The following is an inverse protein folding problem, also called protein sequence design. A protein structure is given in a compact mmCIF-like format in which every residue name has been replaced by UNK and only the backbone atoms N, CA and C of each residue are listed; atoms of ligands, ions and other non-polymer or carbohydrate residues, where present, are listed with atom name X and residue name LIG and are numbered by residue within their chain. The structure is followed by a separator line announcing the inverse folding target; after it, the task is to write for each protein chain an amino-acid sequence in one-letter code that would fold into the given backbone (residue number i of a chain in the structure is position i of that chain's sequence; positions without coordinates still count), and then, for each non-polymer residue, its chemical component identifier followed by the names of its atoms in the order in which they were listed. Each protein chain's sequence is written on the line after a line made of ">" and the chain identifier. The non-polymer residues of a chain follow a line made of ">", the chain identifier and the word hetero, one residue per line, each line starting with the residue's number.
data_IF_249895986590
#
_entry.id   IF_249895986590
#
_cell.length_a   1.000
_cell.length_b   1.000
_cell.length_c   1.000
_cell.angle_alpha   90.00
_cell.angle_beta   90.00
_cell.angle_gamma   90.00
#
_symmetry.space_group_name_H-M   'P 1'
#
loop_
_entity.id
_entity.type
_entity.pdbx_description
1 polymer ?
#
# COMPACT_ATOMS: atom_id res chain seq x y z
N UNK A 1 12.77 36.54 -53.50
CA UNK A 1 12.06 35.98 -52.23
C UNK A 1 11.35 34.90 -52.68
N UNK A 2 10.55 34.79 -54.19
CA UNK A 2 9.74 33.34 -54.08
C UNK A 2 10.87 32.44 -54.06
N UNK A 3 12.06 32.22 -54.54
CA UNK A 3 12.64 30.96 -54.39
C UNK A 3 13.09 30.25 -52.86
N UNK A 4 13.36 31.00 -52.20
CA UNK A 4 13.16 31.08 -50.27
C UNK A 4 11.90 30.30 -49.54
N UNK A 5 10.98 30.84 -50.52
CA UNK A 5 9.89 30.36 -49.60
C UNK A 5 9.27 29.21 -50.03
N UNK A 6 9.84 28.93 -51.35
CA UNK A 6 9.59 27.42 -51.83
C UNK A 6 10.90 26.47 -51.64
N UNK A 7 11.88 26.81 -51.13
CA UNK A 7 12.49 25.83 -50.66
C UNK A 7 12.05 25.80 -48.89
N UNK A 8 11.97 26.49 -48.13
CA UNK A 8 11.12 26.18 -46.78
C UNK A 8 10.09 25.31 -46.87
N UNK A 9 8.97 25.32 -47.51
CA UNK A 9 7.62 25.11 -48.15
C UNK A 9 8.27 23.09 -48.20
N UNK A 10 8.87 23.26 -49.24
CA UNK A 10 9.91 21.63 -49.77
C UNK A 10 10.46 21.31 -48.03
N UNK A 11 11.02 22.06 -47.93
CA UNK A 11 11.82 21.05 -46.21
C UNK A 11 10.90 20.92 -45.36
N UNK A 12 9.92 21.86 -44.97
CA UNK A 12 8.89 21.33 -44.01
C UNK A 12 8.05 20.28 -44.56
N UNK A 13 7.44 19.96 -45.78
CA UNK A 13 7.34 18.77 -46.25
C UNK A 13 7.74 17.29 -46.11
N UNK A 14 9.48 17.78 -46.43
CA UNK A 14 9.99 16.92 -46.30
C UNK A 14 10.44 16.36 -44.63
N UNK A 15 10.29 16.90 -43.69
CA UNK A 15 10.43 17.21 -42.77
C UNK A 15 8.95 16.25 -41.91
N UNK A 16 7.95 16.88 -42.24
CA UNK A 16 6.94 16.04 -42.12
C UNK A 16 6.32 14.82 -42.89
N UNK A 17 7.29 14.18 -43.46
CA UNK A 17 7.06 12.71 -44.54
C UNK A 17 8.36 12.11 -43.56
N UNK A 18 9.33 12.35 -42.70
CA UNK A 18 10.03 11.51 -41.75
C UNK A 18 9.53 11.73 -40.68
N UNK A 19 8.60 11.51 -40.11
CA UNK A 19 8.35 11.36 -38.89
C UNK A 19 7.61 10.09 -39.04
N UNK A 20 6.95 9.72 -39.37
CA UNK A 20 6.40 7.86 -39.35
C UNK A 20 7.44 7.35 -39.86
N UNK A 21 8.37 7.29 -40.57
CA UNK A 21 9.56 7.02 -40.57
C UNK A 21 10.08 6.36 -38.99
N UNK A 22 10.35 7.02 -38.24
CA UNK A 22 10.64 6.99 -36.76
C UNK A 22 9.47 6.38 -35.70
N UNK A 23 8.63 6.15 -36.04
CA UNK A 23 7.66 5.31 -35.09
C UNK A 23 8.13 4.08 -35.34
N UNK A 24 8.87 3.17 -33.60
CA UNK A 24 8.49 1.89 -34.16
C UNK A 24 7.60 1.60 -33.88
N UNK A 25 6.85 1.04 -34.63
CA UNK A 25 5.98 -0.24 -34.36
C UNK A 25 5.39 -0.59 -32.95
N UNK A 26 4.74 -0.32 -32.01
CA UNK A 26 4.34 -1.10 -30.71
C UNK A 26 3.86 -2.49 -31.44
N UNK A 27 4.46 -3.32 -29.99
CA UNK A 27 4.41 -4.60 -30.93
C UNK A 27 3.64 -4.88 -29.12
N UNK A 28 2.60 -5.74 -29.37
CA UNK A 28 1.61 -6.56 -28.06
C UNK A 28 2.88 -7.15 -27.47
N UNK A 29 3.33 -7.97 -28.18
CA UNK A 29 4.37 -9.35 -28.37
C UNK A 29 5.84 -8.94 -28.43
N UNK A 30 6.76 -10.06 -27.36
CA UNK A 30 8.32 -9.57 -28.20
C UNK A 30 8.36 -10.88 -28.72
N UNK A 31 8.86 -11.33 -30.14
CA UNK A 31 9.59 -12.09 -30.75
C UNK A 31 10.97 -12.14 -30.51
N UNK A 32 11.25 -13.59 -30.21
CA UNK A 32 12.65 -14.00 -30.07
C UNK A 32 12.83 -15.62 -30.68
N UNK A 33 14.30 -15.71 -31.13
CA UNK A 33 14.55 -17.05 -31.65
C UNK A 33 15.46 -17.36 -30.28
N UNK A 34 15.09 -18.41 -30.00
CA UNK A 34 15.53 -19.15 -28.71
C UNK A 34 16.04 -20.60 -29.13
N UNK A 35 17.06 -20.71 -29.49
CA UNK A 35 17.82 -21.56 -30.21
C UNK A 35 17.37 -22.10 -31.42
N UNK A 36 16.39 -23.40 -31.49
CA UNK A 36 16.00 -23.85 -32.83
C UNK A 36 14.26 -23.60 -32.75
N UNK A 37 13.74 -22.94 -31.65
CA UNK A 37 12.27 -21.97 -31.81
C UNK A 37 12.13 -20.67 -31.49
N UNK A 38 10.87 -20.48 -31.83
CA UNK A 38 10.40 -19.02 -32.42
C UNK A 38 9.60 -19.12 -30.88
N UNK A 39 9.96 -18.19 -29.74
CA UNK A 39 8.99 -17.61 -28.71
C UNK A 39 8.40 -16.08 -29.46
N UNK A 40 6.93 -15.97 -29.21
CA UNK A 40 5.74 -15.00 -29.42
C UNK A 40 5.61 -14.68 -27.93
N UNK A 41 6.31 -13.67 -26.73
CA UNK A 41 5.89 -13.78 -25.40
C UNK A 41 5.26 -12.44 -25.26
N UNK A 42 4.50 -11.80 -24.49
CA UNK A 42 3.17 -11.14 -24.05
C UNK A 42 2.51 -11.28 -22.54
N UNK A 43 1.29 -10.10 -22.04
CA UNK A 43 0.84 -10.44 -21.69
C UNK A 43 -0.17 -11.32 -22.59
N UNK A 44 -1.12 -12.10 -22.21
CA UNK A 44 -2.85 -12.98 -22.72
C UNK A 44 -3.48 -11.83 -23.13
N UNK A 45 -3.82 -10.95 -22.33
CA UNK A 45 -5.02 -9.84 -22.74
C UNK A 45 -4.23 -8.53 -22.41
N UNK A 46 -4.34 -7.70 -24.00
CA UNK A 46 -3.77 -6.28 -24.02
C UNK A 46 -4.77 -5.24 -24.19
N UNK A 47 -4.96 -4.38 -23.94
CA UNK A 47 -4.24 -3.80 -22.71
C UNK A 47 -4.45 -4.66 -21.26
N UNK A 48 -2.98 -4.99 -20.49
CA UNK A 48 -3.65 -5.25 -19.46
C UNK A 48 -3.08 -4.40 -18.11
N UNK A 49 -4.21 -4.43 -17.22
CA UNK A 49 -4.84 -3.85 -16.24
C UNK A 49 -4.54 -4.31 -14.96
N UNK A 50 -4.17 -3.37 -14.07
CA UNK A 50 -3.83 -4.35 -12.80
C UNK A 50 -5.00 -4.72 -11.74
N UNK A 51 -5.13 -5.63 -11.31
CA UNK A 51 -6.08 -6.18 -10.37
C UNK A 51 -6.93 -7.04 -11.50
N UNK A 52 -6.63 -7.35 -12.92
CA UNK A 52 -7.36 -8.40 -13.39
C UNK A 52 -6.67 -9.45 -13.89
N UNK A 53 -7.26 -10.21 -13.87
CA UNK A 53 -6.90 -11.62 -14.57
C UNK A 53 -6.68 -11.86 -15.81
N UNK A 54 -4.73 -11.77 -15.87
CA UNK A 54 -4.24 -12.19 -17.04
C UNK A 54 -3.10 -13.37 -16.94
N UNK A 55 -2.45 -13.60 -17.76
CA UNK A 55 -1.50 -14.64 -17.91
C UNK A 55 -0.40 -14.36 -19.07
N UNK A 56 0.70 -15.19 -18.83
CA UNK A 56 1.96 -14.85 -19.68
C UNK A 56 1.51 -15.95 -20.82
N UNK A 57 1.46 -15.11 -21.63
CA UNK A 57 1.79 -16.43 -22.79
C UNK A 57 2.72 -16.51 -24.21
N UNK A 58 3.06 -17.28 -24.23
CA UNK A 58 4.02 -18.04 -24.78
C UNK A 58 3.34 -18.66 -26.41
N UNK A 59 3.74 -18.32 -27.58
CA UNK A 59 3.21 -18.82 -28.44
C UNK A 59 5.00 -19.30 -28.68
N UNK A 60 4.92 -20.82 -28.94
CA UNK A 60 5.85 -21.93 -28.87
C UNK A 60 6.11 -22.12 -30.81
N UNK A 61 7.01 -21.69 -32.15
CA UNK A 61 7.27 -23.03 -32.79
C UNK A 61 8.60 -22.95 -32.58
N UNK A 62 8.80 -24.14 -33.87
CA UNK A 62 9.83 -24.68 -34.38
C UNK A 62 10.24 -23.77 -35.33
N UNK A 63 11.57 -24.10 -35.96
CA UNK A 63 12.77 -23.20 -36.55
C UNK A 63 12.09 -23.01 -38.05
N UNK A 64 10.60 -24.40 -38.21
CA UNK A 64 10.30 -23.82 -39.38
C UNK A 64 8.37 -23.08 -39.43
N UNK A 65 8.32 -22.61 -38.32
CA UNK A 65 7.44 -22.03 -38.27
C UNK A 65 6.22 -23.13 -37.68
N UNK A 66 6.14 -24.16 -37.29
CA UNK A 66 5.07 -25.39 -36.95
C UNK A 66 5.25 -25.32 -35.31
N UNK A 67 3.99 -25.47 -35.09
CA UNK A 67 3.94 -25.09 -33.44
C UNK A 67 4.41 -26.40 -32.79
N UNK A 68 5.05 -26.36 -31.69
CA UNK A 68 4.93 -27.15 -30.71
C UNK A 68 3.57 -26.78 -29.56
N UNK A 69 3.07 -28.15 -29.69
CA UNK A 69 1.86 -28.79 -29.13
C UNK A 69 2.31 -29.60 -27.53
N UNK A 70 3.79 -30.53 -27.67
CA UNK A 70 3.89 -31.62 -26.33
C UNK A 70 5.34 -30.68 -26.19
N UNK A 71 4.87 -29.69 -25.19
CA UNK A 71 5.96 -28.57 -24.19
C UNK A 71 4.93 -29.45 -23.22
N UNK A 72 6.19 -29.99 -22.28
CA UNK A 72 6.22 -31.26 -20.50
C UNK A 72 6.18 -30.15 -19.53
N UNK A 73 5.93 -30.18 -18.93
CA UNK A 73 6.02 -29.53 -17.41
C UNK A 73 7.66 -29.20 -17.05
N UNK A 74 8.54 -29.51 -18.63
CA UNK A 74 9.62 -28.75 -18.07
C UNK A 74 10.14 -27.53 -18.22
N UNK A 75 9.21 -26.47 -18.63
CA UNK A 75 9.07 -25.06 -19.12
C UNK A 75 8.56 -24.24 -17.55
N UNK A 76 8.94 -23.18 -17.40
CA UNK A 76 8.55 -22.74 -15.85
C UNK A 76 8.59 -21.53 -16.55
N UNK A 77 8.00 -20.45 -16.11
CA UNK A 77 8.35 -18.95 -16.22
C UNK A 77 8.20 -18.16 -14.48
N UNK A 78 9.54 -17.62 -14.16
CA UNK A 78 9.37 -17.03 -13.28
C UNK A 78 8.56 -15.44 -13.54
N UNK A 79 7.43 -15.05 -12.80
CA UNK A 79 6.98 -13.57 -13.05
C UNK A 79 7.43 -12.61 -12.33
N UNK A 80 8.21 -11.05 -12.45
CA UNK A 80 8.65 -10.62 -11.33
C UNK A 80 8.53 -8.81 -12.04
N UNK A 81 7.98 -8.31 -10.60
CA UNK A 81 7.95 -6.26 -11.01
C UNK A 81 8.49 -6.26 -9.81
N UNK A 82 9.28 -4.48 -10.23
CA UNK A 82 10.12 -3.92 -8.98
C UNK A 82 10.90 -4.81 -8.14
N UNK A 83 10.88 -4.78 -7.02
CA UNK A 83 11.47 -5.65 -5.83
C UNK A 83 11.29 -6.95 -5.40
N UNK A 84 9.95 -7.33 -5.91
CA UNK A 84 8.79 -8.00 -5.84
C UNK A 84 9.85 -9.81 -5.95
N UNK A 85 9.32 -10.52 -4.74
CA UNK A 85 9.96 -11.83 -4.97
C UNK A 85 9.42 -12.46 -5.69
N UNK A 86 9.99 -13.25 -7.15
CA UNK A 86 9.55 -13.98 -8.29
C UNK A 86 8.49 -14.77 -7.74
N UNK A 87 7.13 -14.79 -8.79
CA UNK A 87 5.76 -15.95 -9.05
C UNK A 87 6.61 -16.99 -9.67
N UNK A 88 6.78 -18.12 -9.12
CA UNK A 88 6.64 -19.51 -9.91
C UNK A 88 5.97 -19.87 -10.85
N UNK A 89 5.30 -20.20 -11.98
CA UNK A 89 4.58 -20.57 -12.75
C UNK A 89 4.40 -21.57 -13.77
N UNK A 90 3.92 -22.41 -14.05
CA UNK A 90 3.97 -23.42 -14.77
C UNK A 90 3.60 -23.11 -15.93
N UNK A 91 3.93 -23.27 -17.37
CA UNK A 91 3.41 -22.81 -18.64
C UNK A 91 2.35 -24.29 -18.68
N UNK A 92 1.10 -23.83 -19.23
CA UNK A 92 -0.21 -24.60 -19.31
C UNK A 92 -0.77 -24.62 -20.99
N UNK A 93 -1.11 -25.81 -21.96
CA UNK A 93 -1.37 -25.49 -22.93
C UNK A 93 -3.26 -24.92 -22.75
N UNK A 94 -3.28 -23.67 -23.86
CA UNK A 94 -4.87 -22.79 -23.92
C UNK A 94 -5.26 -23.70 -25.15
N UNK A 95 -4.93 -24.92 -25.41
CA UNK A 95 -5.13 -25.63 -26.61
C UNK A 95 -5.81 -26.87 -26.77
N UNK A 96 -6.28 -27.40 -27.38
CA UNK A 96 -6.72 -28.88 -27.37
C UNK A 96 -6.43 -29.26 -29.09
N UNK A 97 -5.30 -30.57 -29.65
CA UNK A 97 -5.24 -30.87 -30.93
C UNK A 97 -5.74 -31.61 -31.61
N UNK A 98 -6.46 -30.07 -32.75
CA UNK A 98 -7.47 -30.31 -33.39
C UNK A 98 -8.66 -30.40 -33.05
N UNK A 99 -9.18 -29.59 -31.95
CA UNK A 99 -10.07 -29.25 -31.64
C UNK A 99 -10.32 -27.79 -31.07
N UNK A 100 -9.59 -27.30 -30.46
CA UNK A 100 -10.11 -26.04 -29.36
C UNK A 100 -8.42 -25.73 -29.58
N UNK A 101 -8.57 -23.64 -30.07
CA UNK A 101 -7.83 -22.87 -29.30
C UNK A 101 -6.40 -22.85 -30.33
N UNK A 102 -5.53 -22.09 -30.53
CA UNK A 102 -3.93 -21.83 -31.51
C UNK A 102 -3.04 -22.68 -31.18
N UNK A 103 -2.67 -23.87 -31.88
CA UNK A 103 -1.76 -25.13 -31.79
C UNK A 103 -0.36 -24.50 -30.93
N UNK A 104 0.20 -24.48 -30.07
CA UNK A 104 1.74 -23.84 -29.37
C UNK A 104 1.23 -23.12 -29.14
N UNK A 105 -0.02 -22.05 -28.29
CA UNK A 105 -0.46 -21.07 -27.13
C UNK A 105 -0.04 -21.95 -25.90
N UNK A 106 0.62 -21.41 -25.28
CA UNK A 106 0.79 -21.93 -23.69
C UNK A 106 0.60 -20.38 -22.71
N UNK A 107 -0.14 -21.02 -21.72
CA UNK A 107 -0.71 -19.53 -20.54
C UNK A 107 0.00 -20.32 -18.93
N UNK A 108 0.83 -19.05 -18.50
CA UNK A 108 0.93 -18.82 -16.95
C UNK A 108 0.17 -18.29 -16.45
N UNK A 109 -1.30 -18.57 -15.59
CA UNK A 109 -2.60 -17.40 -14.96
C UNK A 109 -1.77 -16.91 -13.82
N UNK A 110 -2.39 -15.43 -14.53
CA UNK A 110 -1.42 -14.54 -13.06
C UNK A 110 -2.32 -12.85 -12.92
N UNK A 111 -2.33 -12.55 -11.22
CA UNK A 111 -3.04 -11.61 -11.54
C UNK A 111 -2.11 -10.12 -11.07
N UNK A 112 -1.84 -9.38 -12.28
CA UNK A 112 -0.65 -8.38 -11.79
C UNK A 112 -1.13 -7.37 -10.85
N UNK A 113 -1.44 -7.25 -10.07
CA UNK A 113 -1.62 -6.11 -8.95
C UNK A 113 -1.09 -4.93 -8.56
N UNK A 114 0.02 -4.85 -9.84
CA UNK A 114 1.29 -3.44 -9.94
C UNK A 114 0.97 -3.13 -10.84
N UNK A 115 0.57 -1.67 -11.33
CA UNK A 115 0.98 -1.34 -12.63
C UNK A 115 2.12 -1.10 -12.42
N UNK A 116 3.55 -1.00 -13.90
CA UNK A 116 4.37 -0.71 -14.72
C UNK A 116 5.03 -1.83 -15.25
N UNK A 117 6.23 -2.02 -15.22
CA UNK A 117 7.03 -3.06 -15.96
C UNK A 117 7.07 -4.45 -15.68
N UNK A 118 7.08 -5.28 -16.39
CA UNK A 118 7.04 -7.17 -15.92
C UNK A 118 7.88 -7.61 -16.64
N UNK A 119 8.76 -8.72 -16.02
CA UNK A 119 9.81 -9.38 -16.25
C UNK A 119 9.45 -10.78 -16.55
N UNK A 120 9.24 -12.00 -17.23
CA UNK A 120 9.03 -12.81 -17.49
C UNK A 120 10.26 -13.83 -17.93
N UNK A 121 11.00 -14.21 -17.16
CA UNK A 121 12.09 -15.27 -17.05
C UNK A 121 11.76 -17.20 -17.49
N UNK A 122 11.81 -16.99 -18.13
CA UNK A 122 12.00 -18.82 -18.53
C UNK A 122 12.81 -19.26 -18.47
N UNK A 123 12.68 -20.45 -17.56
CA UNK A 123 13.20 -21.80 -17.09
C UNK A 123 13.29 -23.23 -17.43
N UNK A 124 13.93 -23.76 -17.64
CA UNK A 124 14.00 -25.39 -18.04
C UNK A 124 14.59 -26.02 -19.50
N UNK A 125 13.93 -26.87 -19.81
CA UNK A 125 13.83 -27.40 -21.25
C UNK A 125 12.68 -27.77 -22.49
N UNK A 126 13.03 -27.49 -23.81
CA UNK A 126 11.82 -28.37 -24.38
C UNK A 126 12.97 -28.93 -25.18
N UNK A 127 12.20 -30.48 -25.53
CA UNK A 127 12.72 -31.96 -26.25
C UNK A 127 14.28 -31.45 -25.88
N UNK A 128 15.13 -31.01 -24.24
CA UNK A 128 16.15 -32.08 -24.46
C UNK A 128 17.45 -30.11 -24.14
N UNK A 129 16.45 -29.09 -25.56
CA UNK A 129 17.23 -27.85 -25.18
C UNK A 129 16.50 -26.92 -24.06
N UNK A 130 18.05 -26.93 -23.11
CA UNK A 130 17.85 -25.51 -22.04
C UNK A 130 17.07 -24.35 -22.08
N UNK A 131 16.99 -23.84 -21.78
CA UNK A 131 16.11 -22.61 -22.02
C UNK A 131 16.15 -21.49 -20.89
N UNK A 132 16.93 -20.83 -20.63
CA UNK A 132 17.07 -19.74 -19.93
C UNK A 132 16.81 -18.15 -20.80
N UNK A 133 15.98 -17.43 -20.75
CA UNK A 133 15.73 -16.27 -21.22
C UNK A 133 14.55 -15.54 -20.27
N UNK A 134 14.84 -14.32 -20.27
CA UNK A 134 14.64 -13.15 -19.78
C UNK A 134 13.66 -12.48 -21.10
N UNK A 135 12.49 -11.70 -20.80
CA UNK A 135 11.24 -10.78 -21.60
C UNK A 135 11.13 -9.77 -20.69
N UNK A 136 11.12 -8.50 -21.17
CA UNK A 136 10.42 -7.74 -20.20
C UNK A 136 9.72 -6.46 -20.83
N UNK A 137 8.75 -6.30 -20.36
CA UNK A 137 7.44 -5.35 -21.10
C UNK A 137 8.50 -3.85 -21.04
N UNK A 138 7.85 -3.25 -22.31
CA UNK A 138 8.85 -1.79 -22.25
C UNK A 138 8.55 -0.73 -23.96
N UNK A 139 8.09 -0.23 -24.28
CA UNK A 139 8.49 0.13 -25.31
C UNK A 139 8.17 -0.13 -26.46
N UNK A 140 9.38 -1.04 -26.63
CA UNK A 140 10.01 -1.71 -27.93
C UNK A 140 9.58 -3.34 -27.51
N UNK A 141 8.87 -3.97 -27.27
CA UNK A 141 8.61 -5.08 -26.53
C UNK A 141 7.12 -5.35 -26.62
N UNK A 142 6.87 -5.70 -25.58
CA UNK A 142 5.39 -5.41 -25.19
C UNK A 142 4.42 -4.72 -24.39
N UNK A 143 3.62 -4.29 -23.72
CA UNK A 143 3.20 -3.08 -23.22
C UNK A 143 3.33 -3.79 -21.80
N UNK A 144 3.73 -2.53 -20.96
CA UNK A 144 3.44 -2.48 -19.38
C UNK A 144 1.89 -2.91 -18.74
N UNK A 145 1.99 -3.47 -17.49
CA UNK A 145 0.65 -3.50 -17.27
C UNK A 145 -0.06 -1.90 -16.76
N UNK A 146 -1.56 -1.32 -16.67
CA UNK A 146 -1.99 -0.31 -16.93
C UNK A 146 -2.64 -0.03 -15.48
N UNK A 147 -2.48 1.28 -15.22
CA UNK A 147 -3.53 1.32 -13.64
C UNK A 147 -5.11 1.34 -14.38
N UNK A 148 -5.41 0.42 -13.94
CA UNK A 148 -7.24 0.37 -14.54
C UNK A 148 -7.67 1.54 -14.47
N UNK A 149 -7.36 3.05 -13.28
CA UNK A 149 -7.91 4.13 -12.89
C UNK A 149 -7.96 4.95 -14.19
N UNK A 150 -7.71 4.73 -15.59
CA UNK A 150 -6.99 4.97 -16.62
C UNK A 150 -8.82 4.81 -17.27
N UNK A 151 -9.21 3.97 -16.91
CA UNK A 151 -10.75 3.34 -17.96
C UNK A 151 -11.65 3.44 -16.80
N UNK A 152 -11.55 3.62 -16.28
CA UNK A 152 -12.41 3.62 -14.82
C UNK A 152 -13.68 4.81 -15.04
N UNK A 153 -14.77 4.52 -15.38
CA UNK A 153 -15.94 5.41 -15.05
C UNK A 153 -17.52 5.10 -14.39
N UNK A 154 -18.05 6.32 -14.02
CA UNK A 154 -17.98 7.11 -13.73
C UNK A 154 -17.34 7.26 -12.84
N UNK A 155 -16.55 6.70 -11.55
CA UNK A 155 -15.95 6.74 -10.46
C UNK A 155 -14.65 6.83 -10.51
N UNK A 156 -13.60 6.75 -10.48
CA UNK A 156 -12.22 6.19 -10.20
C UNK A 156 -12.13 5.41 -8.89
N UNK A 157 -11.99 4.36 -9.19
CA UNK A 157 -12.01 3.78 -7.45
C UNK A 157 -10.29 3.19 -7.13
N UNK A 158 -10.17 3.30 -6.00
CA UNK A 158 -8.50 2.86 -6.07
C UNK A 158 -8.38 1.60 -5.87
N UNK A 159 -6.80 1.37 -6.00
CA UNK A 159 -6.56 -0.78 -6.55
C UNK A 159 -6.88 -0.68 -5.26
N UNK A 160 -6.55 -2.52 -5.12
CA UNK A 160 -6.47 -2.95 -3.92
C UNK A 160 -5.08 -2.63 -2.97
N UNK A 161 -3.89 -2.88 -3.84
CA UNK A 161 -2.97 -2.30 -3.63
C UNK A 161 -2.88 -0.47 -2.67
N UNK A 162 -3.90 0.48 -3.42
CA UNK A 162 -3.81 1.56 -2.89
C UNK A 162 -4.68 1.60 -1.51
N UNK A 163 -5.73 0.78 -1.15
CA UNK A 163 -6.85 0.28 -0.07
C UNK A 163 -5.77 -0.07 0.53
N UNK A 164 -5.44 -1.44 0.75
CA UNK A 164 -3.78 -1.89 1.52
C UNK A 164 -3.37 -0.81 2.58
N UNK A 165 -2.30 0.00 1.17
CA UNK A 165 -1.70 0.99 1.91
C UNK A 165 -2.53 1.88 2.83
N UNK A 166 -3.06 2.55 2.30
CA UNK A 166 -4.24 3.44 2.99
C UNK A 166 -4.33 2.90 4.68
N UNK A 167 -5.23 1.43 4.30
CA UNK A 167 -5.26 0.82 5.80
C UNK A 167 -4.01 0.76 6.83
N UNK A 168 -2.85 0.30 6.06
CA UNK A 168 -1.32 0.12 6.78
C UNK A 168 -1.00 1.88 7.53
N UNK A 169 -1.08 2.75 6.74
CA UNK A 169 -1.05 4.33 7.22
C UNK A 169 -2.04 4.13 8.22
N UNK A 170 -3.33 4.36 7.80
CA UNK A 170 -3.87 4.58 8.69
C UNK A 170 -3.76 3.39 10.29
N UNK A 171 -3.71 2.57 10.34
CA UNK A 171 -2.65 1.46 11.50
C UNK A 171 -2.09 2.35 12.20
N UNK A 172 -0.99 2.83 11.29
CA UNK A 172 0.36 3.36 11.90
C UNK A 172 -0.14 4.47 12.94
N UNK A 173 -0.95 5.17 12.28
CA UNK A 173 -1.57 6.22 13.05
C UNK A 173 -2.38 6.37 14.51
N UNK A 174 -3.05 5.33 13.72
CA UNK A 174 -3.87 5.10 14.91
C UNK A 174 -2.82 4.41 16.52
N UNK A 175 -1.91 3.54 16.04
CA UNK A 175 -0.96 2.66 16.93
C UNK A 175 -0.20 4.03 17.81
N UNK A 176 -0.13 4.92 16.59
CA UNK A 176 1.29 6.42 17.18
C UNK A 176 0.32 6.85 18.38
N UNK A 177 -1.19 6.94 18.11
CA UNK A 177 -1.86 8.02 18.84
C UNK A 177 -2.17 7.32 20.26
N UNK A 178 -2.65 6.25 20.04
CA UNK A 178 -2.94 5.22 21.42
C UNK A 178 -1.53 4.64 22.08
N UNK A 179 -0.36 5.04 21.32
CA UNK A 179 0.88 4.78 22.32
C UNK A 179 1.35 6.47 23.00
N UNK A 180 0.39 7.40 22.38
CA UNK A 180 0.98 8.71 22.75
C UNK A 180 0.38 9.17 24.43
N UNK A 181 -1.15 8.67 24.11
CA UNK A 181 -2.20 8.56 24.79
C UNK A 181 -2.17 7.75 26.45
N UNK A 182 -1.24 6.56 25.87
CA UNK A 182 -0.48 5.49 27.02
C UNK A 182 0.51 6.56 28.01
N UNK A 183 1.45 7.22 27.32
CA UNK A 183 2.19 7.79 28.03
C UNK A 183 2.06 9.13 29.36
N UNK A 184 1.19 9.43 27.78
CA UNK A 184 0.37 10.77 28.60
C UNK A 184 -0.18 10.27 29.96
N UNK A 185 -0.98 9.12 30.59
CA UNK A 185 -1.74 8.35 31.18
C UNK A 185 -0.91 8.40 31.96
N UNK A 186 0.50 7.25 32.09
CA UNK A 186 1.16 6.97 33.25
C UNK A 186 2.04 8.31 33.65
N UNK A 187 2.07 9.25 32.98
CA UNK A 187 2.85 10.81 33.17
C UNK A 187 1.73 11.27 34.14
N UNK A 188 0.34 11.55 34.02
CA UNK A 188 -1.22 12.07 34.65
C UNK A 188 -0.94 10.92 36.10
N UNK A 189 -0.70 9.92 36.03
CA UNK A 189 -1.20 8.96 37.22
C UNK A 189 0.33 8.62 37.93
N UNK A 190 1.80 9.58 37.52
CA UNK A 190 2.69 9.51 38.15
C UNK A 190 3.13 10.85 38.98
N UNK A 191 2.45 11.87 38.65
CA UNK A 191 2.27 12.81 38.50
C UNK A 191 0.75 13.26 39.89
N UNK A 192 -0.17 12.50 39.89
CA UNK A 192 -1.23 12.04 40.64
C UNK A 192 -0.54 11.04 42.25
N UNK A 193 0.50 10.27 41.54
CA UNK A 193 1.37 9.45 43.09
C UNK A 193 2.36 10.79 43.79
N UNK A 194 2.60 11.54 43.00
CA UNK A 194 3.96 12.58 43.45
C UNK A 194 2.93 13.63 44.58
N UNK A 195 1.65 14.08 43.86
CA UNK A 195 0.47 14.88 45.03
C UNK A 195 0.25 13.79 46.13
N UNK A 196 -0.04 13.03 45.42
CA UNK A 196 -0.56 11.89 46.94
C UNK A 196 -0.03 11.56 48.19
N UNK A 197 1.83 11.48 47.62
CA UNK A 197 2.49 11.47 48.52
C UNK A 197 2.98 13.10 49.54
N UNK A 198 3.33 14.32 48.90
CA UNK A 198 3.58 15.35 49.21
C UNK A 198 1.84 15.71 50.32
N UNK A 199 0.83 15.22 49.70
CA UNK A 199 -0.28 15.56 50.68
C UNK A 199 -0.34 14.59 51.56
N UNK A 200 -0.08 13.42 51.90
CA UNK A 200 -0.10 12.65 52.93
C UNK A 200 1.26 12.87 54.11
N UNK A 201 2.54 13.31 53.42
CA UNK A 201 3.37 14.19 54.23
C UNK A 201 2.96 15.30 54.99
N UNK A 202 2.38 16.34 53.94
CA UNK A 202 1.96 17.66 54.89
C UNK A 202 0.56 17.30 55.70
N UNK A 203 -0.08 16.13 55.82
CA UNK A 203 -1.16 15.98 56.88
C UNK A 203 -0.60 15.34 57.95
N UNK A 204 0.60 14.36 57.94
CA UNK A 204 1.20 14.09 58.61
C UNK A 204 1.84 14.78 59.50
N UNK A 205 2.05 15.92 59.44
CA UNK A 205 2.80 17.00 59.84
C UNK A 205 2.05 17.87 60.69
N UNK A 206 0.58 17.90 59.91
CA UNK A 206 -0.69 19.01 60.55
C UNK A 206 -0.84 17.92 61.38
N UNK A 207 -1.23 16.89 61.39
CA UNK A 207 -1.44 16.17 62.38
C UNK A 207 -0.18 16.28 64.34
N UNK A 208 0.91 15.88 64.05
CA UNK A 208 1.84 16.10 64.86
C UNK A 208 1.75 17.42 65.45
N UNK A 209 1.31 18.53 64.78
CA UNK A 209 1.52 19.81 64.92
C UNK A 209 -0.10 20.08 65.89
N UNK A 210 -1.28 19.59 65.35
CA UNK A 210 -2.22 19.67 66.14
C UNK A 210 -1.83 18.78 67.47
N UNK A 211 -1.77 17.72 67.35
CA UNK A 211 -1.64 16.81 68.68
C UNK A 211 -0.58 17.59 69.64
N UNK A 212 0.73 17.91 69.62
CA UNK A 212 1.60 19.15 70.11
C UNK A 212 0.62 20.39 70.76
N UNK A 213 0.27 21.11 69.87
CA UNK A 213 -0.45 22.22 70.54
C UNK A 213 -1.86 22.14 71.41
N UNK A 214 -2.65 20.78 71.46
CA UNK A 214 -3.17 20.46 72.43
C UNK A 214 -2.49 19.85 73.44
N UNK A 215 -1.26 19.35 73.63
CA UNK A 215 -0.90 18.90 74.72
C UNK A 215 -0.36 20.15 75.04
N UNK A 216 0.05 20.92 74.69
CA UNK A 216 0.40 22.25 75.12
C UNK A 216 -0.30 23.68 75.69
N UNK A 217 -1.93 23.25 75.10
CA UNK A 217 -2.95 23.57 75.87
C UNK A 217 -3.43 23.71 77.05
N UNK A 218 -3.19 22.05 77.54
CA UNK A 218 -3.84 22.30 78.88
C UNK A 218 -2.93 22.96 79.86
N UNK A 219 -3.57 24.13 80.31
CA UNK A 219 -3.22 25.43 81.28
C UNK A 219 -4.58 24.91 81.86
N UNK A 220 -4.57 24.52 83.19
CA UNK A 220 -6.06 25.07 83.73
C UNK A 220 -6.24 26.12 84.19
N UNK A 221 -7.24 26.84 83.82
CA UNK A 221 -7.81 27.92 84.12
C UNK A 221 -8.45 28.41 85.14
N UNK A 222 -8.18 28.94 86.39
CA UNK A 222 -8.93 29.24 87.31
C UNK A 222 -10.14 30.04 87.39
N UNK A 223 -11.34 29.12 88.31
CA UNK A 223 -12.34 29.85 88.62
C UNK A 223 -12.59 31.34 88.59
N UNK A 224 -13.22 32.57 88.53
CA UNK A 224 -13.61 33.32 88.81
C UNK A 224 -15.11 33.73 88.72
N UNK A 225 -15.81 34.04 90.09
CA UNK A 225 -17.38 33.97 90.54
C UNK A 225 -17.87 35.30 89.77
N UNK A 226 -19.40 34.70 90.18
CA UNK A 226 -20.55 35.46 89.68
C UNK A 226 -20.71 36.91 89.50
N UNK A 227 -21.81 37.27 88.60
CA UNK A 227 -22.56 37.98 88.76
C UNK A 227 -23.90 37.72 88.26
N UNK A 228 -24.85 37.42 88.66
CA UNK A 228 -26.53 37.76 88.48
C UNK A 228 -26.96 38.71 86.99
N UNK A 229 -28.09 38.04 87.01
CA UNK A 229 -29.55 38.33 85.65
C UNK A 229 -29.54 39.75 86.22
N UNK A 230 -30.42 40.38 85.65
CA UNK A 230 -32.06 39.93 84.85
C UNK A 230 -32.41 40.60 83.43
N UNK A 231 -33.51 39.89 83.03
CA UNK A 231 -34.83 40.01 82.76
C UNK A 231 -34.98 41.00 81.55
N UNK A 232 -35.63 40.71 80.64
CA UNK A 232 -37.07 40.58 80.15
C UNK A 232 -36.49 41.74 78.58
N UNK A 233 -36.88 41.65 77.58
CA UNK A 233 -38.87 41.46 76.51
C UNK A 233 -39.03 41.91 75.33
N UNK A 234 -39.93 40.60 75.09
CA UNK A 234 -40.86 41.15 73.71
C UNK A 234 -40.14 41.24 72.54
N UNK A 235 -40.77 40.44 71.93
CA UNK A 235 -42.19 40.36 71.15
C UNK A 235 -42.05 40.89 69.44
N UNK A 236 -42.33 40.29 68.62
CA UNK A 236 -43.02 39.86 67.32
C UNK A 236 -42.53 40.22 65.96
N UNK A 237 -42.97 39.07 65.12
CA UNK A 237 -43.85 39.21 64.56
C UNK A 237 -43.22 39.79 62.84
N UNK A 238 -42.80 39.48 61.46
CA UNK A 238 -44.04 39.05 61.23
C UNK A 238 -43.30 38.26 59.36
N UNK A 239 -43.57 37.56 59.02
CA UNK A 239 -43.48 36.88 57.47
C UNK A 239 -44.53 37.29 56.69
N UNK A 240 -44.81 37.91 55.55
CA UNK A 240 -44.34 37.18 54.83
C UNK A 240 -43.97 38.03 53.21
N UNK A 241 -43.64 36.86 52.15
CA UNK A 241 -44.08 36.63 50.78
C UNK A 241 -42.89 36.29 49.85
#
# INVERSE_FOLDING_TARGET
>A
MKRRILAALVASTLAGLLIPLLASPASAHEERKVGKYHFVVGFGDEPTYAGEKNSVILLLSDANDKPVTDLTDTLKVAVSTGTAEPLQLSMEPNFEVGEFGTPGDYRAWFIPTTPGAYSFHFTGSIKGQKVDQTFKSGPTTFDEAKDPAEIQYPVKQPTGGQLATRADRETARINTALAAERDQAKSDAASARTLAIIGLVVGLLGLVAGVVALARGRKPTAKAPGASAPADDTVRQDAPR
#
